data_IF_191175664862
#
_entry.id   IF_191175664862
#
_cell.length_a   1.000
_cell.length_b   1.000
_cell.length_c   1.000
_cell.angle_alpha   90.00
_cell.angle_beta   90.00
_cell.angle_gamma   90.00
#
_symmetry.space_group_name_H-M   'P 1'
#
loop_
_entity.id
_entity.type
_entity.pdbx_description
1 polymer ?
#
# COMPACT_ATOMS: atom_id res chain seq x y z
N UNK A 1 17.17 -12.74 8.07
CA UNK A 1 15.95 -12.18 9.17
C UNK A 1 15.53 -11.04 8.27
N UNK A 2 14.33 -11.09 7.87
CA UNK A 2 13.30 -10.03 7.60
C UNK A 2 13.52 -9.06 8.59
N UNK A 3 13.80 -7.51 8.27
CA UNK A 3 13.73 -6.95 8.81
C UNK A 3 12.52 -6.47 9.75
N UNK A 4 11.92 -6.21 11.19
CA UNK A 4 10.71 -6.03 11.69
C UNK A 4 9.62 -4.84 10.83
N UNK A 5 8.50 -5.26 10.04
CA UNK A 5 8.06 -4.12 9.53
C UNK A 5 7.73 -3.19 10.47
N UNK A 6 6.70 -3.84 11.13
CA UNK A 6 5.78 -3.01 12.18
C UNK A 6 6.16 -2.56 13.55
N UNK A 7 6.10 -1.39 13.87
CA UNK A 7 6.69 -1.00 15.28
C UNK A 7 5.26 -0.49 15.88
N UNK A 8 5.26 -1.09 17.15
CA UNK A 8 4.16 -0.58 18.27
C UNK A 8 4.48 1.12 18.39
N UNK A 9 3.75 2.03 19.17
CA UNK A 9 3.93 3.19 19.99
C UNK A 9 4.79 3.28 20.52
N UNK A 10 4.53 2.28 21.33
CA UNK A 10 5.99 2.21 22.83
C UNK A 10 7.56 2.00 22.03
N UNK A 11 8.11 1.49 21.03
CA UNK A 11 8.95 0.81 20.18
C UNK A 11 9.29 2.20 19.29
N UNK A 12 8.70 2.88 18.97
CA UNK A 12 8.84 4.36 18.41
C UNK A 12 9.04 5.42 19.35
N UNK A 13 8.18 5.57 20.08
CA UNK A 13 8.51 6.27 21.48
C UNK A 13 9.84 6.51 21.49
N UNK A 14 10.61 5.06 21.81
CA UNK A 14 12.32 4.91 22.49
C UNK A 14 12.69 5.12 21.21
N UNK A 15 12.76 4.71 19.49
CA UNK A 15 13.41 5.20 18.67
C UNK A 15 13.36 6.93 18.15
N UNK A 16 12.40 7.64 18.43
CA UNK A 16 12.53 8.65 18.93
C UNK A 16 13.69 9.86 19.87
N UNK A 17 13.46 8.71 21.14
CA UNK A 17 14.59 9.05 22.27
C UNK A 17 15.65 9.28 22.16
N UNK A 18 15.91 8.28 21.65
CA UNK A 18 17.43 7.62 20.63
C UNK A 18 17.68 8.69 20.25
N UNK A 19 17.18 9.09 18.66
CA UNK A 19 17.41 10.20 17.69
C UNK A 19 17.69 8.55 16.79
N UNK A 20 18.08 9.69 15.43
CA UNK A 20 17.92 8.65 14.23
C UNK A 20 16.57 7.88 13.47
N UNK A 21 15.53 8.89 13.95
CA UNK A 21 14.62 8.14 13.39
C UNK A 21 13.68 9.67 12.75
N UNK A 22 13.39 8.92 11.34
CA UNK A 22 11.98 10.47 11.17
C UNK A 22 11.00 9.76 10.84
N UNK A 23 10.24 10.26 11.50
CA UNK A 23 8.51 9.72 11.36
C UNK A 23 8.19 10.61 10.56
N UNK A 24 7.27 9.95 9.64
CA UNK A 24 6.52 10.86 8.17
C UNK A 24 5.00 10.34 8.39
N UNK A 25 4.61 11.20 8.26
CA UNK A 25 3.01 10.97 8.58
C UNK A 25 2.25 11.67 7.43
N UNK A 26 1.70 10.56 6.75
CA UNK A 26 0.69 10.95 5.52
C UNK A 26 -0.45 11.46 5.61
N UNK A 27 -1.23 12.04 6.59
CA UNK A 27 -2.32 12.35 7.13
C UNK A 27 -2.40 13.94 6.15
N UNK A 28 -3.87 14.33 5.62
CA UNK A 28 -4.09 15.25 5.35
C UNK A 28 -3.27 16.05 5.75
N UNK A 29 -2.79 17.84 5.26
CA UNK A 29 -2.12 18.51 6.27
C UNK A 29 -3.14 19.55 6.94
N UNK A 30 -3.88 19.50 6.74
CA UNK A 30 -5.04 19.83 8.23
C UNK A 30 -5.26 19.08 9.26
N UNK A 31 -5.29 17.52 9.36
CA UNK A 31 -5.29 16.77 10.14
C UNK A 31 -4.12 16.68 11.42
N UNK A 32 -3.04 17.01 10.64
CA UNK A 32 -1.28 17.00 10.35
C UNK A 32 -1.47 18.40 11.53
N UNK A 33 -1.65 19.68 11.42
CA UNK A 33 -1.79 20.72 11.72
C UNK A 33 -2.02 20.89 12.75
N UNK A 34 -3.22 19.87 13.48
CA UNK A 34 -4.31 20.04 14.64
C UNK A 34 -3.46 18.83 15.34
N UNK A 35 -2.62 18.40 15.47
CA UNK A 35 -1.86 17.50 16.01
C UNK A 35 -1.13 16.38 15.67
N UNK A 36 0.10 16.09 15.69
CA UNK A 36 0.85 14.93 15.36
C UNK A 36 2.25 14.60 16.36
N UNK A 37 2.65 13.24 15.72
CA UNK A 37 3.67 12.65 16.68
C UNK A 37 4.83 13.47 16.66
N UNK A 38 5.63 13.82 17.83
CA UNK A 38 6.50 15.17 17.82
C UNK A 38 7.90 14.35 16.90
N UNK A 39 8.30 15.70 16.38
CA UNK A 39 9.56 15.23 15.14
C UNK A 39 9.16 14.59 13.96
N UNK A 40 7.56 14.29 13.21
CA UNK A 40 6.82 13.66 12.15
C UNK A 40 6.94 14.79 11.08
N UNK A 41 7.50 14.88 10.47
CA UNK A 41 7.14 15.37 8.93
C UNK A 41 5.92 14.92 8.20
N UNK A 42 5.49 16.10 7.84
CA UNK A 42 3.79 15.98 6.73
C UNK A 42 4.47 15.44 5.37
N UNK A 43 4.26 14.08 4.69
CA UNK A 43 4.28 14.28 3.32
C UNK A 43 2.64 13.48 2.63
N UNK A 44 2.04 14.43 2.51
CA UNK A 44 0.72 13.83 1.66
C UNK A 44 0.64 13.28 0.64
N UNK A 45 2.03 14.08 -0.37
CA UNK A 45 2.01 13.13 -1.57
C UNK A 45 2.18 11.58 -1.94
N UNK A 46 2.82 10.89 -0.55
CA UNK A 46 2.46 9.52 -1.07
C UNK A 46 1.35 8.96 -0.76
N UNK A 47 0.04 9.52 -0.25
CA UNK A 47 -1.02 9.47 -0.51
C UNK A 47 -1.88 9.85 -2.16
N UNK A 48 -1.30 11.09 -2.23
CA UNK A 48 -2.36 11.67 -3.45
C UNK A 48 -1.72 11.41 -4.55
N UNK A 49 -0.33 10.98 -4.68
CA UNK A 49 0.52 10.92 -6.30
C UNK A 49 -0.51 9.91 -6.91
N UNK A 50 -0.92 10.15 -8.24
CA UNK A 50 -1.33 8.75 -9.66
C UNK A 50 0.06 9.35 -10.31
N UNK A 51 0.63 7.44 -9.80
CA UNK A 51 1.33 7.46 -10.85
C UNK A 51 1.14 6.27 -12.19
N UNK A 52 1.34 6.65 -13.32
CA UNK A 52 1.63 5.85 -14.60
C UNK A 52 2.77 4.50 -14.40
N UNK A 53 2.53 3.13 -14.64
CA UNK A 53 3.89 2.83 -15.00
C UNK A 53 4.65 2.82 -16.59
N UNK A 54 4.32 3.90 -16.95
CA UNK A 54 5.51 4.38 -18.42
C UNK A 54 6.45 4.35 -17.62
N UNK A 55 7.54 4.27 -18.82
CA UNK A 55 9.19 4.65 -18.05
C UNK A 55 9.02 6.36 -17.55
N UNK A 56 8.51 7.01 -18.60
CA UNK A 56 8.54 8.46 -18.05
C UNK A 56 7.77 8.35 -16.26
N UNK A 57 6.37 8.31 -16.49
CA UNK A 57 5.70 8.19 -15.39
C UNK A 57 6.26 7.63 -14.05
N UNK A 58 7.69 6.57 -14.19
CA UNK A 58 7.88 5.51 -12.95
C UNK A 58 9.83 6.30 -13.15
N UNK A 59 9.88 7.24 -13.78
CA UNK A 59 11.21 8.05 -13.69
C UNK A 59 10.59 9.39 -12.81
N UNK A 60 9.88 10.00 -13.20
CA UNK A 60 9.02 11.07 -12.56
C UNK A 60 9.17 10.47 -11.06
N UNK A 61 7.80 9.49 -10.76
CA UNK A 61 7.80 8.99 -9.50
C UNK A 61 8.78 9.22 -8.74
N UNK A 62 10.07 7.98 -8.94
CA UNK A 62 11.47 7.84 -8.72
C UNK A 62 12.06 9.33 -8.36
N UNK A 63 12.38 10.01 -9.36
CA UNK A 63 13.10 11.81 -8.86
C UNK A 63 11.86 12.78 -7.79
N UNK A 64 11.19 12.10 -7.79
CA UNK A 64 9.67 13.38 -7.08
C UNK A 64 10.05 12.97 -5.71
N UNK A 65 9.81 11.49 -5.16
CA UNK A 65 10.10 10.92 -4.38
C UNK A 65 11.59 11.02 -3.08
N UNK A 66 12.63 10.63 -4.44
CA UNK A 66 13.74 10.90 -4.20
C UNK A 66 13.66 12.36 -3.36
N UNK A 67 13.80 13.21 -3.91
CA UNK A 67 13.65 14.72 -3.92
C UNK A 67 13.25 14.94 -2.57
N UNK A 68 11.71 14.36 -2.15
CA UNK A 68 10.96 14.18 -1.43
C UNK A 68 11.35 14.04 0.22
N UNK A 69 11.79 12.56 0.29
CA UNK A 69 12.77 12.16 1.07
C UNK A 69 13.60 12.47 1.60
N UNK A 70 14.38 12.92 0.56
CA UNK A 70 16.01 13.68 0.95
C UNK A 70 15.61 15.10 1.70
N UNK A 71 14.53 15.68 1.58
CA UNK A 71 14.24 16.86 1.94
C UNK A 71 13.53 17.04 3.33
N UNK A 72 13.45 15.77 3.63
CA UNK A 72 12.67 14.83 4.86
C UNK A 72 13.69 14.76 5.77
N UNK A 73 15.15 14.87 5.39
CA UNK A 73 16.35 14.19 6.38
C UNK A 73 17.04 12.72 5.87
N UNK A 74 16.55 11.97 4.60
CA UNK A 74 16.90 10.50 4.69
C UNK A 74 17.59 10.01 3.67
N UNK A 75 18.52 9.60 4.33
CA UNK A 75 19.90 9.55 3.55
C UNK A 75 20.46 8.20 3.05
N UNK A 76 19.21 7.57 4.44
CA UNK A 76 19.78 6.01 4.17
C UNK A 76 20.42 5.49 6.17
N UNK A 77 21.10 6.19 6.61
CA UNK A 77 21.36 6.52 8.07
C UNK A 77 19.98 6.09 9.08
N UNK A 78 19.27 6.84 8.56
CA UNK A 78 18.22 7.20 9.77
C UNK A 78 16.88 5.91 9.27
N UNK A 79 16.35 5.91 10.87
CA UNK A 79 14.80 4.63 10.11
C UNK A 79 13.73 5.55 9.56
N UNK A 80 12.72 5.64 8.84
CA UNK A 80 12.28 6.15 7.86
C UNK A 80 10.72 4.82 8.78
N UNK A 81 9.93 5.99 9.75
CA UNK A 81 9.08 5.16 10.50
C UNK A 81 7.81 6.19 9.84
N UNK A 82 6.52 5.29 9.14
CA UNK A 82 5.26 6.03 8.31
C UNK A 82 4.34 5.62 9.56
N UNK A 83 3.51 6.42 10.03
CA UNK A 83 2.33 6.60 10.10
C UNK A 83 0.86 7.37 9.45
N UNK A 84 -0.14 6.80 9.20
CA UNK A 84 -1.36 6.79 8.80
C UNK A 84 -2.50 7.48 10.02
N UNK A 85 -3.42 7.85 9.69
CA UNK A 85 -4.20 8.25 10.87
C UNK A 85 -4.61 6.47 11.62
N UNK A 86 -5.18 5.55 10.99
CA UNK A 86 -5.24 4.03 11.28
C UNK A 86 -5.62 3.45 10.57
N UNK A 87 -5.08 1.90 10.41
CA UNK A 87 -4.92 0.96 9.78
C UNK A 87 -5.67 0.80 8.75
N UNK A 88 -7.50 1.43 9.20
CA UNK A 88 -8.57 1.02 8.08
C UNK A 88 -9.17 2.05 7.79
N UNK A 89 -8.78 3.31 7.92
CA UNK A 89 -9.31 4.79 7.37
C UNK A 89 -8.49 5.58 6.57
N UNK A 90 -7.03 5.49 6.38
CA UNK A 90 -6.24 6.15 5.58
C UNK A 90 -5.89 5.27 4.21
N UNK A 91 -6.87 4.56 3.42
CA UNK A 91 -6.57 2.86 2.92
C UNK A 91 -5.05 2.61 2.88
N UNK A 92 -4.32 2.09 3.33
CA UNK A 92 -3.37 1.96 3.85
C UNK A 92 -1.98 2.87 3.53
N UNK A 93 -1.98 4.23 3.41
CA UNK A 93 -1.33 5.05 3.16
C UNK A 93 0.21 4.89 3.86
N UNK A 94 0.13 4.50 5.16
CA UNK A 94 1.64 4.15 5.69
C UNK A 94 2.23 3.29 4.62
N UNK A 95 1.49 2.23 4.69
CA UNK A 95 2.14 0.83 3.85
C UNK A 95 2.24 0.87 2.22
N UNK A 96 2.12 1.97 1.80
CA UNK A 96 2.21 2.94 0.53
C UNK A 96 3.56 3.50 0.55
N UNK A 97 3.46 4.47 1.98
CA UNK A 97 4.70 5.41 2.07
C UNK A 97 6.29 4.15 1.87
N UNK A 98 5.62 2.82 2.84
CA UNK A 98 6.94 2.05 2.81
C UNK A 98 7.10 1.43 1.31
N UNK A 99 6.18 0.76 1.01
CA UNK A 99 6.32 0.64 -0.72
C UNK A 99 7.22 1.17 -1.68
N UNK A 100 6.62 2.60 -1.68
CA UNK A 100 7.78 3.89 -2.07
C UNK A 100 9.25 3.63 -1.69
N UNK A 101 9.56 3.99 -0.29
CA UNK A 101 10.60 3.95 -0.08
C UNK A 101 11.49 1.97 -0.28
N UNK A 102 10.77 0.94 -0.35
CA UNK A 102 11.01 0.13 -0.53
C UNK A 102 11.90 -0.15 -2.11
N UNK A 103 10.68 0.81 -3.35
CA UNK A 103 10.76 0.49 -4.35
C UNK A 103 12.29 1.25 -4.83
N UNK A 104 12.59 2.30 -4.12
CA UNK A 104 13.52 3.18 -3.87
C UNK A 104 15.13 3.08 -3.57
N UNK A 105 14.66 1.29 -2.83
CA UNK A 105 15.71 0.82 -2.19
C UNK A 105 16.44 1.00 -0.51
N UNK A 106 15.51 2.02 -0.16
CA UNK A 106 15.71 2.53 1.47
C UNK A 106 15.45 1.36 2.40
N UNK A 107 17.05 1.34 2.90
CA UNK A 107 17.06 -0.32 3.95
C UNK A 107 16.58 -0.33 4.86
N UNK A 108 16.02 1.02 5.73
CA UNK A 108 15.33 0.77 7.09
C UNK A 108 14.23 1.86 6.82
N UNK A 109 13.17 0.90 6.78
CA UNK A 109 11.69 1.66 6.85
C UNK A 109 10.42 0.22 7.62
N UNK A 110 9.95 1.25 8.33
CA UNK A 110 9.14 0.83 9.14
C UNK A 110 7.63 1.06 9.48
N UNK A 111 6.73 0.81 9.75
CA UNK A 111 5.49 1.17 9.70
C UNK A 111 5.04 1.20 11.24
N UNK A 112 4.37 2.41 11.82
CA UNK A 112 3.86 2.59 12.91
C UNK A 112 2.20 2.19 13.32
N UNK A 113 2.55 0.34 13.32
CA UNK A 113 1.15 -0.37 13.76
C UNK A 113 -0.31 0.47 14.99
N UNK A 114 -1.01 0.48 14.00
CA UNK A 114 -2.05 1.41 14.43
C UNK A 114 -2.22 2.77 14.10
N UNK A 115 -0.76 3.15 13.37
CA UNK A 115 -1.08 4.59 13.14
C UNK A 115 -1.36 5.27 14.57
N UNK A 116 -1.69 6.89 14.21
CA UNK A 116 -2.26 7.92 14.98
C UNK A 116 -2.95 7.48 16.04
N UNK A 117 -3.72 6.55 15.49
CA UNK A 117 -5.09 6.22 16.61
C UNK A 117 -4.56 5.19 17.99
N UNK A 118 -3.71 4.11 17.61
CA UNK A 118 -2.83 3.61 18.19
C UNK A 118 -1.65 4.45 19.41
N UNK A 119 -1.20 5.44 18.75
CA UNK A 119 -0.20 6.13 19.04
C UNK A 119 -0.73 7.41 20.65
N UNK A 120 -2.02 7.68 20.44
CA UNK A 120 -2.79 8.64 21.01
C UNK A 120 -3.66 7.46 22.05
N UNK A 121 -3.84 6.21 21.94
CA UNK A 121 -4.40 5.21 22.75
C UNK A 121 -3.24 5.23 23.77
N UNK A 122 -1.93 4.99 23.65
CA UNK A 122 -0.69 4.95 24.35
C UNK A 122 -0.48 6.11 25.48
N UNK A 123 -1.61 7.04 25.13
CA UNK A 123 -1.17 8.40 25.96
C UNK A 123 0.77 9.18 25.45
N UNK A 124 0.89 8.79 24.68
CA UNK A 124 2.03 9.43 24.31
C UNK A 124 1.93 10.59 23.74
N UNK A 125 2.95 11.59 23.75
CA UNK A 125 2.68 12.95 23.47
C UNK A 125 2.92 13.43 22.21
N UNK A 126 1.99 14.06 21.93
CA UNK A 126 1.80 14.94 20.36
C UNK A 126 2.11 16.51 20.29
N UNK A 127 2.15 16.94 19.16
CA UNK A 127 2.82 18.71 19.29
C UNK A 127 2.15 19.00 17.83
N UNK A 128 2.09 20.06 17.96
CA UNK A 128 1.72 21.02 16.77
C UNK A 128 3.07 21.95 16.20
N UNK A 129 3.98 21.74 16.87
CA UNK A 129 5.24 22.16 16.03
C UNK A 129 5.85 21.71 15.04
N UNK A 130 5.90 22.20 14.08
CA UNK A 130 6.51 21.65 12.54
C UNK A 130 7.87 21.63 12.20
N UNK A 131 8.63 20.50 12.74
CA UNK A 131 9.78 20.29 11.93
C UNK A 131 10.75 21.02 10.76
N UNK A 132 11.89 21.33 10.90
CA UNK A 132 12.16 21.33 9.98
C UNK A 132 13.79 20.41 9.86
N UNK A 133 13.96 19.72 9.51
CA UNK A 133 14.63 18.75 9.12
C UNK A 133 16.08 19.30 8.05
N UNK A 134 16.97 19.28 8.55
CA UNK A 134 18.40 19.34 7.17
C UNK A 134 17.82 18.43 6.40
N UNK A 135 17.98 19.16 4.57
CA UNK A 135 18.18 17.67 3.67
C UNK A 135 19.25 17.11 3.63
N UNK A 136 18.93 16.14 3.19
CA UNK A 136 20.22 15.22 2.77
C UNK A 136 19.78 14.58 1.67
N UNK A 137 20.98 13.95 0.71
CA UNK A 137 20.87 12.97 -0.59
C UNK A 137 20.56 12.21 -0.15
N UNK A 138 18.90 11.65 -0.96
CA UNK A 138 18.21 9.93 -0.67
C UNK A 138 19.14 9.46 -1.61
N UNK A 139 19.72 8.54 -1.58
CA UNK A 139 20.49 7.23 -2.89
C UNK A 139 19.41 6.27 -2.96
N UNK A 140 18.65 6.27 -4.61
CA UNK A 140 18.00 5.14 -5.28
C UNK A 140 18.64 4.32 -5.59
N UNK A 141 18.59 2.81 -5.26
CA UNK A 141 18.99 1.98 -5.63
C UNK A 141 17.75 1.06 -6.36
N UNK A 142 18.23 0.97 -7.99
CA UNK A 142 17.39 0.56 -9.07
C UNK A 142 17.19 -0.66 -9.17
N UNK A 143 17.85 -1.64 -8.41
CA UNK A 143 17.91 -2.60 -8.47
C UNK A 143 16.84 -3.51 -7.62
N UNK A 144 16.00 -2.14 -6.87
CA UNK A 144 15.01 -2.45 -5.89
C UNK A 144 13.50 -2.52 -6.29
N UNK A 145 13.47 -1.73 -7.51
CA UNK A 145 12.54 -1.71 -7.98
C UNK A 145 11.20 -2.80 -8.21
N UNK A 146 11.83 -4.47 -8.11
CA UNK A 146 11.30 -5.44 -8.39
C UNK A 146 9.75 -5.94 -7.35
N UNK A 147 10.00 -5.00 -6.51
CA UNK A 147 8.33 -4.92 -5.94
C UNK A 147 7.18 -4.57 -6.31
N UNK A 148 7.71 -3.30 -7.79
CA UNK A 148 6.27 -3.07 -8.21
C UNK A 148 6.51 -3.95 -10.09
N UNK A 149 5.21 -3.52 -10.48
CA UNK A 149 4.93 -4.38 -11.75
C UNK A 149 4.12 -3.53 -12.87
N UNK A 150 5.34 -3.26 -14.26
CA UNK A 150 4.14 -2.25 -14.74
C UNK A 150 2.92 -3.00 -15.55
N UNK A 151 2.77 -2.32 -16.29
CA UNK A 151 1.93 -2.78 -17.25
C UNK A 151 1.70 -4.33 -18.17
N UNK A 152 3.31 -4.42 -18.70
CA UNK A 152 3.81 -5.03 -19.22
C UNK A 152 3.72 -6.57 -18.36
N UNK A 153 3.91 -6.54 -17.06
CA UNK A 153 3.88 -7.36 -16.20
C UNK A 153 2.73 -7.63 -15.87
N UNK A 154 1.98 -6.72 -15.60
CA UNK A 154 0.69 -7.44 -15.15
C UNK A 154 -0.32 -7.93 -16.14
N UNK A 155 -0.03 -7.55 -18.00
CA UNK A 155 -0.37 -8.29 -18.77
C UNK A 155 0.29 -9.82 -18.85
N UNK A 156 1.87 -9.64 -18.65
CA UNK A 156 2.01 -11.11 -18.25
C UNK A 156 1.38 -12.06 -17.18
N UNK A 157 1.18 -11.28 -15.69
CA UNK A 157 0.51 -12.04 -15.14
C UNK A 157 -0.92 -12.41 -15.34
N UNK A 158 -1.86 -11.91 -16.20
CA UNK A 158 -2.92 -12.10 -17.00
C UNK A 158 -3.12 -13.34 -17.65
N UNK A 159 -2.15 -13.53 -18.81
CA UNK A 159 -1.46 -14.83 -19.20
C UNK A 159 -1.16 -16.12 -18.55
N UNK A 160 -0.56 -15.53 -17.05
CA UNK A 160 0.18 -16.47 -16.50
C UNK A 160 -1.03 -17.41 -14.68
N UNK A 161 -1.60 -18.20 -14.84
CA UNK A 161 -2.49 -19.30 -14.53
C UNK A 161 -1.67 -19.56 -13.13
N UNK A 162 -0.69 -19.24 -13.03
CA UNK A 162 0.25 -19.65 -11.92
C UNK A 162 0.41 -18.84 -10.89
N UNK A 163 0.18 -17.58 -11.51
CA UNK A 163 0.22 -16.02 -10.81
C UNK A 163 -1.23 -15.56 -9.86
N UNK A 164 -1.60 -15.85 -8.74
CA UNK A 164 -2.77 -15.13 -8.61
C UNK A 164 -2.94 -13.71 -8.77
N UNK A 165 -3.97 -12.87 -9.23
CA UNK A 165 -4.34 -11.31 -9.72
C UNK A 165 -5.22 -11.07 -8.44
N UNK A 166 -4.71 -10.57 -7.47
CA UNK A 166 -5.46 -10.00 -6.07
C UNK A 166 -6.14 -8.76 -5.71
N UNK A 167 -6.99 -8.73 -6.43
CA UNK A 167 -7.72 -7.65 -6.66
C UNK A 167 -8.58 -6.81 -4.96
N UNK A 168 -8.22 -5.95 -4.42
CA UNK A 168 -8.12 -5.84 -3.05
C UNK A 168 -9.28 -4.03 -3.03
N UNK A 169 -9.72 -3.52 -3.76
CA UNK A 169 -10.30 -2.81 -4.12
C UNK A 169 -12.09 -3.15 -3.50
N UNK A 170 -12.99 -2.07 -2.55
CA UNK A 170 -13.86 -2.19 -2.19
C UNK A 170 -14.80 -3.25 -2.82
N UNK A 171 -16.13 -3.92 -2.25
CA UNK A 171 -16.89 -4.54 -2.54
C UNK A 171 -17.78 -4.04 -3.79
N UNK A 172 -18.10 -2.30 -3.79
CA UNK A 172 -18.99 -1.77 -4.98
C UNK A 172 -17.85 -2.27 -6.51
N UNK A 173 -16.35 -1.83 -6.04
CA UNK A 173 -15.77 -1.68 -7.36
C UNK A 173 -15.17 -2.90 -8.12
N UNK A 174 -15.68 -4.18 -7.13
CA UNK A 174 -15.25 -5.65 -7.33
C UNK A 174 -16.34 -5.81 -7.76
N UNK A 175 -17.37 -5.74 -7.68
CA UNK A 175 -19.17 -5.91 -8.42
C UNK A 175 -19.30 -5.43 -9.46
N UNK A 176 -18.84 -4.29 -10.11
CA UNK A 176 -18.58 -3.07 -11.07
C UNK A 176 -19.56 -2.06 -11.43
N UNK A 177 -20.00 -2.10 -9.80
CA UNK A 177 -21.30 -0.58 -9.59
C UNK A 177 -20.55 0.49 -9.39
N UNK A 178 -19.20 0.26 -8.96
CA UNK A 178 -18.18 1.67 -8.83
C UNK A 178 -17.09 1.60 -10.06
N UNK A 179 -16.47 2.36 -10.67
CA UNK A 179 -14.90 2.37 -10.90
C UNK A 179 -13.97 2.76 -9.98
N UNK A 180 -14.39 3.61 -8.58
CA UNK A 180 -13.33 3.78 -8.04
C UNK A 180 -13.51 4.56 -6.47
N UNK A 181 -13.38 4.71 -5.65
CA UNK A 181 -13.15 5.03 -4.58
C UNK A 181 -13.78 6.61 -4.08
N UNK A 182 -13.58 7.00 -5.16
CA UNK A 182 -14.12 8.80 -5.58
C UNK A 182 -15.44 9.13 -6.12
N UNK A 183 -15.88 8.06 -6.58
CA UNK A 183 -17.42 8.07 -7.39
C UNK A 183 -17.45 7.00 -8.11
N UNK A 184 -18.33 6.64 -8.57
CA UNK A 184 -19.56 5.37 -9.43
C UNK A 184 -18.58 5.61 -10.54
N UNK A 185 -17.97 6.89 -11.43
CA UNK A 185 -17.87 6.67 -12.86
C UNK A 185 -16.88 7.25 -13.27
N UNK A 186 -16.35 7.63 -12.01
CA UNK A 186 -14.79 8.37 -12.12
C UNK A 186 -13.65 7.69 -13.14
N UNK A 187 -13.15 6.46 -13.09
CA UNK A 187 -12.79 5.67 -14.28
C UNK A 187 -13.64 5.16 -15.57
N UNK A 188 -13.17 5.61 -16.93
CA UNK A 188 -14.22 5.38 -18.16
C UNK A 188 -14.72 3.72 -18.19
N UNK A 189 -14.27 3.09 -17.14
CA UNK A 189 -14.77 1.39 -17.64
C UNK A 189 -14.99 1.01 -15.96
N UNK A 190 -15.82 0.23 -15.68
CA UNK A 190 -16.61 -0.78 -14.75
C UNK A 190 -15.81 -1.83 -14.66
N UNK A 191 -15.25 -2.69 -13.68
CA UNK A 191 -15.38 -4.45 -13.43
C UNK A 191 -13.60 -4.47 -13.01
N UNK A 192 -13.20 -5.64 -13.50
CA UNK A 192 -12.00 -6.28 -12.60
C UNK A 192 -10.59 -6.71 -13.88
N UNK A 193 -9.52 -7.05 -13.59
CA UNK A 193 -8.21 -7.60 -14.46
C UNK A 193 -9.20 -8.87 -14.29
N UNK A 194 -8.87 -9.61 -15.64
CA UNK A 194 -9.38 -10.78 -16.13
C UNK A 194 -8.62 -11.70 -14.99
N UNK A 195 -9.25 -12.73 -14.75
CA UNK A 195 -8.63 -13.66 -13.99
C UNK A 195 -8.95 -13.84 -12.54
N UNK A 196 -8.78 -12.33 -11.96
CA UNK A 196 -8.63 -11.85 -10.80
C UNK A 196 -9.44 -12.55 -9.55
N UNK A 197 -8.88 -12.75 -8.16
CA UNK A 197 -9.63 -13.14 -6.80
C UNK A 197 -9.59 -11.90 -6.43
N UNK A 198 -10.21 -11.58 -5.13
CA UNK A 198 -10.75 -10.56 -4.46
C UNK A 198 -10.77 -10.64 -3.06
N UNK A 199 -10.10 -10.21 -2.14
CA UNK A 199 -10.25 -9.79 -0.95
C UNK A 199 -9.83 -8.53 -0.64
N UNK A 200 -10.91 -7.50 -0.07
CA UNK A 200 -11.21 -6.55 0.35
C UNK A 200 -10.21 -6.24 1.09
N UNK A 201 -9.43 -5.03 1.04
CA UNK A 201 -8.55 -4.63 2.53
C UNK A 201 -8.55 -4.75 3.16
N UNK A 202 -9.83 -4.25 3.91
CA UNK A 202 -10.35 -4.63 5.16
C UNK A 202 -10.01 -5.80 6.24
N UNK A 203 -10.01 -7.13 5.21
CA UNK A 203 -10.20 -8.26 5.58
C UNK A 203 -8.67 -8.47 6.15
N UNK A 204 -7.83 -7.66 5.79
CA UNK A 204 -5.98 -7.82 6.41
C UNK A 204 -6.29 -7.03 8.10
N UNK A 205 -7.19 -6.36 8.51
CA UNK A 205 -7.61 -6.04 9.46
C UNK A 205 -8.56 -6.12 10.37
N UNK A 206 -8.37 -6.07 12.21
CA UNK A 206 -9.34 -6.19 13.04
C UNK A 206 -9.43 -5.18 14.08
N UNK A 207 -10.52 -5.30 14.59
CA UNK A 207 -10.58 -4.05 15.75
C UNK A 207 -9.57 -4.79 17.30
N UNK A 208 -9.02 -3.61 18.02
CA UNK A 208 -8.41 -3.64 18.86
C UNK A 208 -8.09 -2.74 20.02
N UNK A 209 -7.96 -2.74 21.08
CA UNK A 209 -8.28 -1.46 22.37
C UNK A 209 -7.31 -0.56 21.84
N UNK A 210 -6.12 -0.44 21.30
CA UNK A 210 -4.98 0.35 20.54
C UNK A 210 -5.96 0.95 19.08
N UNK A 211 -6.83 0.41 18.77
CA UNK A 211 -7.36 0.83 16.93
C UNK A 211 -7.35 -0.39 16.67
N UNK A 212 -7.63 -0.28 14.90
CA UNK A 212 -7.70 -1.15 14.07
C UNK A 212 -6.32 -1.84 13.63
N UNK A 213 -5.98 -3.03 13.89
CA UNK A 213 -4.43 -3.46 13.62
C UNK A 213 -4.26 -4.85 12.30
N UNK A 214 -3.24 -5.13 11.84
CA UNK A 214 -3.27 -5.93 11.39
C UNK A 214 -3.38 -7.56 12.04
N UNK A 215 -4.26 -8.07 11.23
CA UNK A 215 -4.43 -9.49 12.17
C UNK A 215 -3.32 -10.31 12.11
N UNK A 216 -3.52 -11.33 12.82
CA UNK A 216 -1.89 -11.91 13.38
C UNK A 216 -1.99 -12.93 11.78
N UNK A 217 -0.37 -13.44 11.48
CA UNK A 217 -0.13 -13.99 10.64
C UNK A 217 -1.00 -15.13 10.12
N UNK A 218 -1.42 -16.07 11.15
CA UNK A 218 -2.49 -17.10 11.09
C UNK A 218 -3.73 -16.47 10.39
N UNK A 219 -4.59 -15.42 11.42
CA UNK A 219 -5.72 -15.25 10.57
C UNK A 219 -5.46 -14.25 8.99
N UNK A 220 -4.42 -13.73 8.36
CA UNK A 220 -3.94 -13.19 7.23
C UNK A 220 -4.18 -14.34 6.38
N UNK A 221 -3.45 -15.94 6.83
CA UNK A 221 -3.17 -17.29 6.18
C UNK A 221 -4.58 -17.83 5.53
N UNK A 222 -5.51 -17.83 6.86
CA UNK A 222 -6.79 -17.80 6.42
C UNK A 222 -7.49 -17.22 5.84
N UNK A 223 -7.59 -15.87 5.81
CA UNK A 223 -8.16 -14.89 4.61
C UNK A 223 -7.65 -15.32 2.79
N UNK A 224 -6.24 -15.74 3.28
CA UNK A 224 -5.71 -15.96 1.63
C UNK A 224 -6.42 -17.42 1.30
N UNK A 225 -6.06 -18.14 2.35
CA UNK A 225 -6.87 -19.54 1.57
C UNK A 225 -8.22 -19.42 1.21
N UNK A 226 -8.74 -18.71 1.15
CA UNK A 226 -10.59 -18.59 0.69
C UNK A 226 -10.62 -18.33 -0.28
N UNK A 227 -9.54 -17.56 -1.23
CA UNK A 227 -9.11 -17.12 -2.49
C UNK A 227 -8.20 -17.91 -3.32
N UNK A 228 -7.66 -19.73 -2.62
CA UNK A 228 -6.70 -19.99 -3.04
C UNK A 228 -4.99 -19.50 -2.98
N UNK A 229 -4.66 -18.68 -2.15
CA UNK A 229 -3.62 -18.70 -1.76
C UNK A 229 -2.81 -18.91 -0.78
N UNK A 230 -1.55 -19.49 -0.86
CA UNK A 230 -0.68 -19.85 0.30
C UNK A 230 0.65 -19.38 0.13
N UNK A 231 1.40 -19.60 0.96
CA UNK A 231 2.85 -18.87 1.45
C UNK A 231 3.51 -19.00 0.22
N UNK A 232 3.61 -19.92 -1.09
CA UNK A 232 3.87 -20.65 -1.64
C UNK A 232 3.38 -20.01 -3.28
N UNK A 233 2.36 -19.03 -2.75
CA UNK A 233 1.28 -19.29 -4.57
C UNK A 233 2.10 -17.10 -4.54
N UNK A 234 2.85 -17.22 -6.24
CA UNK A 234 3.19 -15.95 -6.35
C UNK A 234 1.76 -14.92 -6.41
N UNK A 235 2.13 -13.69 -6.49
CA UNK A 235 0.38 -13.23 -5.83
C UNK A 235 1.42 -11.49 -6.66
N UNK A 236 0.07 -11.19 -7.79
CA UNK A 236 0.49 -9.35 -7.73
C UNK A 236 -0.56 -8.97 -7.71
N UNK A 237 -0.63 -7.83 -6.81
CA UNK A 237 -1.75 -7.25 -6.10
C UNK A 237 -1.93 -5.95 -6.76
N UNK A 238 -2.89 -5.53 -6.53
CA UNK A 238 -3.93 -4.24 -7.35
C UNK A 238 -5.20 -3.97 -6.45
N UNK A 239 -5.09 -2.42 -6.58
CA UNK A 239 -6.37 -1.76 -6.39
C UNK A 239 -6.89 -0.61 -7.13
N UNK A 240 -7.10 0.29 -6.52
CA UNK A 240 -7.55 1.72 -7.67
C UNK A 240 -6.18 2.18 -7.62
N UNK A 241 -5.08 2.55 -6.65
CA UNK A 241 -3.81 3.44 -7.06
C UNK A 241 -2.45 2.85 -6.60
N UNK A 242 -2.74 1.51 -6.14
CA UNK A 242 -2.09 1.01 -5.16
C UNK A 242 -1.60 1.32 -3.87
N UNK A 243 -2.73 2.16 -3.14
CA UNK A 243 -2.65 2.40 -1.60
C UNK A 243 -2.63 0.65 -0.71
N UNK A 244 -4.08 0.46 -1.41
CA UNK A 244 -5.02 -0.45 -0.68
C UNK A 244 -4.34 -1.77 -0.74
N UNK A 245 -3.34 -1.68 -1.95
CA UNK A 245 -2.74 -2.88 -2.43
C UNK A 245 -1.44 -3.28 -1.58
N UNK A 246 -0.83 -1.65 -1.33
CA UNK A 246 -0.10 -1.51 -0.37
C UNK A 246 0.05 -2.20 1.15
N UNK A 247 -1.16 -2.09 1.42
CA UNK A 247 -1.61 -2.41 2.93
C UNK A 247 -1.85 -3.85 3.01
N UNK A 248 -2.32 -4.56 1.89
CA UNK A 248 -2.14 -5.76 1.78
C UNK A 248 -1.12 -6.34 1.61
N UNK A 249 -0.37 -5.77 0.83
CA UNK A 249 1.38 -6.52 0.55
C UNK A 249 2.09 -6.08 1.77
N UNK A 250 2.04 -5.34 2.03
CA UNK A 250 2.77 -5.84 4.01
C UNK A 250 2.23 -6.68 4.67
N UNK A 251 0.56 -6.81 4.85
CA UNK A 251 0.10 -7.54 5.40
C UNK A 251 0.22 -9.20 5.31
N UNK A 252 0.57 -9.39 3.66
CA UNK A 252 0.95 -10.45 3.28
C UNK A 252 2.37 -10.71 3.13
N UNK A 253 3.31 -10.33 3.56
CA UNK A 253 4.74 -10.08 4.11
C UNK A 253 5.02 -10.67 4.99
N UNK A 254 3.90 -10.18 6.50
CA UNK A 254 3.98 -10.37 7.72
C UNK A 254 3.56 -11.07 7.72
N UNK A 255 2.65 -12.05 7.15
CA UNK A 255 2.25 -13.09 6.89
C UNK A 255 3.15 -14.71 6.29
N UNK A 256 4.18 -14.15 5.74
CA UNK A 256 5.01 -14.85 5.38
C UNK A 256 4.50 -15.89 3.73
N UNK A 257 4.03 -14.61 3.35
CA UNK A 257 3.36 -15.36 1.58
C UNK A 257 5.00 -14.24 0.87
N UNK A 258 5.77 -15.07 0.32
CA UNK A 258 6.99 -14.80 -0.24
C UNK A 258 7.15 -13.98 -1.21
N UNK A 259 6.44 -14.73 -2.48
CA UNK A 259 6.25 -14.11 -3.80
C UNK A 259 5.18 -12.89 -3.89
N UNK A 260 5.34 -11.88 -3.68
CA UNK A 260 4.41 -10.69 -3.61
C UNK A 260 4.43 -9.58 -4.16
N UNK A 261 4.33 -8.90 -5.27
CA UNK A 261 4.56 -7.61 -6.56
C UNK A 261 3.41 -7.04 -6.15
N UNK A 262 3.41 -5.40 -6.36
CA UNK A 262 2.03 -4.66 -6.60
C UNK A 262 2.47 -4.36 -8.32
N UNK A 263 1.31 -4.03 -8.52
CA UNK A 263 0.78 -3.44 -9.82
C UNK A 263 0.36 -2.03 -9.30
N UNK A 264 1.47 -0.81 -9.43
CA UNK A 264 1.34 0.36 -8.62
C UNK A 264 -0.13 0.94 -9.64
N UNK A 265 0.54 1.16 -10.81
CA UNK A 265 -1.08 2.33 -12.01
C UNK A 265 -2.17 1.36 -11.61
N UNK A 266 -2.18 0.13 -11.17
CA UNK A 266 -3.63 -0.81 -10.74
C UNK A 266 -4.94 -0.82 -11.51
N UNK A 267 -6.29 -0.46 -11.26
CA UNK A 267 -7.23 -0.61 -11.87
C UNK A 267 -7.34 0.93 -12.67
N UNK A 268 -6.80 2.19 -12.32
CA UNK A 268 -7.05 3.29 -12.50
C UNK A 268 -6.09 3.61 -14.18
N UNK A 269 -4.50 2.85 -14.38
CA UNK A 269 -3.93 2.98 -15.45
C UNK A 269 -4.96 1.67 -16.38
N UNK A 270 -5.28 0.27 -15.43
CA UNK A 270 -5.84 -0.58 -16.52
C UNK A 270 -7.24 -0.21 -17.19
N UNK A 271 -7.66 -0.01 -16.29
CA UNK A 271 -9.44 0.35 -17.22
C UNK A 271 -9.08 1.88 -18.17
N UNK A 272 -7.73 2.90 -18.44
CA UNK A 272 -8.03 3.86 -19.57
C UNK A 272 -7.45 3.30 -20.37
N UNK A 273 -6.88 2.35 -20.75
CA UNK A 273 -6.70 1.71 -22.41
C UNK A 273 -7.90 0.81 -22.47
N UNK A 274 -8.23 1.40 -23.61
CA UNK A 274 -9.34 0.38 -24.38
C UNK A 274 -8.91 -1.03 -24.96
N UNK A 275 -8.09 -1.57 -25.26
CA UNK A 275 -7.21 -1.88 -25.82
C UNK A 275 -7.48 -3.65 -24.88
N UNK A 276 -6.88 -3.35 -23.27
CA UNK A 276 -7.23 -3.87 -22.53
C UNK A 276 -7.89 -4.51 -22.05
N UNK A 277 -8.27 -6.24 -21.97
CA UNK A 277 -9.45 -6.72 -21.32
C UNK A 277 -10.25 -6.80 -20.10
N UNK A 278 -11.45 -6.29 -19.68
CA UNK A 278 -11.84 -6.77 -18.26
C UNK A 278 -12.63 -7.11 -18.28
N UNK A 279 -13.07 -7.82 -17.19
CA UNK A 279 -14.11 -8.67 -16.21
C UNK A 279 -14.99 -7.53 -16.01
N UNK A 280 -16.69 -7.33 -16.62
CA UNK A 280 -17.45 -6.61 -16.65
C UNK A 280 -18.62 -7.58 -15.69
N UNK A 281 -19.85 -6.52 -15.03
CA UNK A 281 -20.72 -7.31 -14.05
C UNK A 281 -20.33 -8.17 -13.06
N UNK A 282 -21.49 -8.76 -12.17
CA UNK A 282 -20.94 -9.46 -10.84
C UNK A 282 -19.73 -10.56 -11.16
N UNK A 283 -19.34 -10.97 -9.71
CA UNK A 283 -18.02 -11.71 -10.08
C UNK A 283 -18.55 -13.42 -10.48
N UNK A 284 -19.93 -13.69 -9.95
CA UNK A 284 -20.56 -14.62 -10.77
C UNK A 284 -20.06 -15.80 -11.77
N UNK A 285 -19.58 -16.26 -12.26
CA UNK A 285 -19.53 -16.89 -13.81
C UNK A 285 -20.06 -16.39 -14.42
N UNK A 286 -19.86 -16.65 -15.49
CA UNK A 286 -20.39 -16.62 -16.52
C UNK A 286 -20.95 -17.96 -16.86
N UNK A 287 -22.22 -17.85 -16.98
CA UNK A 287 -23.19 -19.24 -17.04
C UNK A 287 -22.22 -20.48 -17.66
N UNK A 288 -22.01 -21.40 -17.01
CA UNK A 288 -21.59 -22.42 -17.99
C UNK A 288 -22.52 -22.75 -19.29
N UNK A 289 -21.69 -23.04 -20.44
CA UNK A 289 -21.86 -22.92 -21.49
C UNK A 289 -23.19 -24.44 -21.53
N UNK A 290 -24.42 -23.98 -21.38
CA UNK A 290 -25.46 -25.18 -21.66
C UNK A 290 -25.11 -26.27 -23.02
N UNK A 291 -24.09 -27.56 -22.79
CA UNK A 291 -24.17 -28.23 -23.72
C UNK A 291 -24.90 -28.38 -24.30
N UNK A 292 -25.44 -27.65 -25.86
CA UNK A 292 -26.41 -27.86 -26.52
C UNK A 292 -26.36 -29.58 -27.28
N UNK A 293 -27.03 -30.42 -26.99
CA UNK A 293 -27.54 -31.72 -27.07
C UNK A 293 -27.95 -31.57 -28.60
#
# INVERSE_FOLDING_TARGET
MTDKVLVTPAELSEMIAAGGTMVIDTRDPATYAAGHIPGAVNIHDIFTYLATSTPDGVAEMRDKFAAIFGAAGLSGEETAVITEQSMNTGFGQSCRGYVLLKYLGYPKVQILHGGYVAWTAASLPTTIEVPTPAPKTFKVDPAAASILVDLEGMKAAVGDSSKVKLDTRDVDEWVGESSSPYGKDFCPRKGRIPGAVWIEWYRMMKPSPAGPMFKSPSEILAECATVGITPDTPVVLYCFKGARASNTLVALKEAGIKDVSLYFGSWNEWSRDPSLPIEQGPPYAAQPLMAAE
#
